data_IF_289320802497
#
_entry.id   IF_289320802497
#
_cell.length_a   1.000
_cell.length_b   1.000
_cell.length_c   1.000
_cell.angle_alpha   90.00
_cell.angle_beta   90.00
_cell.angle_gamma   90.00
#
_symmetry.space_group_name_H-M   'P 1'
#
loop_
_entity.id
_entity.type
_entity.pdbx_description
1 polymer ?
#
# COMPACT_ATOMS: atom_id res chain seq x y z
N UNK A 1 17.72 -8.05 -0.11
CA UNK A 1 17.89 -9.47 -0.33
C UNK A 1 17.59 -9.89 -0.15
N UNK A 2 17.33 -11.50 0.37
CA UNK A 2 16.93 -12.37 1.40
C UNK A 2 17.38 -12.32 2.11
N UNK A 3 18.97 -11.48 2.81
CA UNK A 3 19.46 -11.47 3.95
C UNK A 3 18.64 -9.93 4.54
N UNK A 4 18.21 -9.19 3.92
CA UNK A 4 17.94 -7.86 4.28
C UNK A 4 16.08 -8.00 5.40
N UNK A 5 15.38 -9.02 4.67
CA UNK A 5 14.22 -9.09 4.87
C UNK A 5 14.21 -9.77 6.34
N UNK A 6 14.86 -10.85 6.80
CA UNK A 6 14.43 -11.26 7.94
C UNK A 6 14.61 -10.89 9.19
N UNK A 7 15.47 -9.38 9.58
CA UNK A 7 15.34 -8.37 10.75
C UNK A 7 13.58 -7.82 10.30
N UNK A 8 13.09 -7.33 8.85
CA UNK A 8 12.20 -6.96 8.92
C UNK A 8 10.91 -7.57 9.70
N UNK A 9 10.90 -8.63 8.82
CA UNK A 9 9.83 -9.92 9.71
C UNK A 9 9.79 -10.45 11.01
N UNK A 10 10.93 -10.15 11.87
CA UNK A 10 10.85 -10.35 13.24
C UNK A 10 10.41 -8.92 13.80
N UNK A 11 10.39 -7.98 13.20
CA UNK A 11 10.29 -6.56 13.61
C UNK A 11 8.51 -6.47 13.53
N UNK A 12 7.96 -7.06 12.47
CA UNK A 12 6.55 -7.26 12.50
C UNK A 12 5.59 -8.29 13.24
N UNK A 13 4.09 -7.61 13.09
CA UNK A 13 3.53 -8.35 13.93
C UNK A 13 2.33 -8.59 12.96
N UNK A 14 1.56 -9.75 12.88
CA UNK A 14 0.08 -9.77 12.09
C UNK A 14 -0.80 -8.72 11.87
N UNK A 15 -0.89 -8.20 10.62
CA UNK A 15 -1.90 -7.14 9.98
C UNK A 15 -2.89 -7.49 10.69
N UNK A 16 -3.63 -6.71 11.81
CA UNK A 16 -5.10 -6.13 12.38
C UNK A 16 -5.19 -5.43 10.53
N UNK A 17 -6.99 -5.37 10.44
CA UNK A 17 -7.67 -4.34 9.23
C UNK A 17 -8.95 -4.06 9.98
N UNK A 18 -9.36 -3.22 9.77
CA UNK A 18 -11.09 -1.95 10.30
C UNK A 18 -12.36 -3.29 9.56
N UNK A 19 -13.07 -3.10 10.43
CA UNK A 19 -14.60 -3.61 10.17
C UNK A 19 -15.72 -2.68 11.04
N UNK A 20 -15.97 -1.63 10.45
CA UNK A 20 -16.97 -0.57 11.21
C UNK A 20 -15.65 -0.19 12.12
N UNK A 21 -16.41 0.52 13.55
CA UNK A 21 -15.48 0.55 14.61
C UNK A 21 -14.50 -0.75 15.34
N UNK A 22 -14.35 -2.05 14.65
CA UNK A 22 -13.90 -2.53 15.11
C UNK A 22 -12.68 -3.05 14.38
N UNK A 23 -11.09 -3.44 14.91
CA UNK A 23 -10.02 -3.42 14.79
C UNK A 23 -10.19 -5.23 14.80
N UNK A 24 -9.85 -6.27 13.44
CA UNK A 24 -9.87 -7.59 13.63
C UNK A 24 -8.72 -7.81 12.78
N UNK A 25 -8.40 -9.21 13.59
CA UNK A 25 -7.52 -9.58 12.93
C UNK A 25 -8.20 -11.70 12.40
N UNK A 26 -8.75 -11.47 11.45
CA UNK A 26 -8.81 -12.26 10.65
C UNK A 26 -8.15 -13.33 9.08
N UNK A 27 -7.33 -14.04 9.50
CA UNK A 27 -6.40 -14.93 8.28
C UNK A 27 -7.21 -15.17 6.99
N UNK A 28 -8.24 -15.13 6.81
CA UNK A 28 -9.18 -15.47 6.04
C UNK A 28 -9.63 -14.49 5.25
N UNK A 29 -9.48 -13.58 5.52
CA UNK A 29 -9.84 -12.16 4.94
C UNK A 29 -8.55 -11.35 5.05
N UNK A 30 -7.81 -11.25 5.89
CA UNK A 30 -6.37 -10.83 5.33
C UNK A 30 -5.14 -11.28 6.03
N UNK A 31 -4.12 -11.93 5.18
CA UNK A 31 -2.89 -12.63 6.09
C UNK A 31 -1.84 -11.44 5.59
N UNK A 32 -1.37 -11.05 6.33
CA UNK A 32 -0.03 -9.96 6.20
C UNK A 32 0.27 -9.68 7.50
N UNK A 33 1.78 -9.72 7.09
CA UNK A 33 2.54 -8.45 8.44
C UNK A 33 2.54 -7.32 8.50
N UNK A 34 2.50 -6.37 9.37
CA UNK A 34 2.89 -4.94 9.43
C UNK A 34 3.78 -4.49 10.31
N UNK A 35 4.64 -3.67 10.19
CA UNK A 35 5.50 -2.82 11.34
C UNK A 35 5.12 -1.10 11.11
N UNK A 36 4.43 -1.37 12.36
CA UNK A 36 3.82 0.36 12.68
C UNK A 36 4.77 1.28 12.52
N UNK A 37 4.44 2.49 12.38
CA UNK A 37 5.10 4.01 11.76
C UNK A 37 6.27 4.53 12.51
N UNK A 38 6.08 3.82 13.66
CA UNK A 38 7.30 4.51 14.92
C UNK A 38 7.87 3.18 15.06
N UNK A 39 8.07 2.40 14.43
CA UNK A 39 9.30 1.40 14.68
C UNK A 39 9.90 1.47 13.27
N UNK A 40 9.54 2.33 12.56
CA UNK A 40 10.86 2.87 11.32
C UNK A 40 11.05 4.02 10.81
N UNK A 41 11.78 4.81 10.27
CA UNK A 41 11.85 6.04 9.42
C UNK A 41 12.08 6.28 7.97
N UNK A 42 11.66 6.72 7.05
CA UNK A 42 12.30 6.96 5.86
C UNK A 42 13.04 8.26 5.87
N UNK A 43 14.40 7.95 5.99
CA UNK A 43 15.77 8.65 5.76
C UNK A 43 15.28 9.90 4.77
N UNK A 44 15.69 11.37 4.88
CA UNK A 44 15.46 12.10 3.90
C UNK A 44 16.42 11.88 2.79
N UNK A 45 17.96 11.50 3.37
CA UNK A 45 18.66 11.17 2.60
C UNK A 45 18.68 9.60 1.47
N UNK A 46 17.59 9.00 1.37
CA UNK A 46 17.17 7.93 0.67
C UNK A 46 16.40 8.01 -0.12
N UNK A 47 16.76 7.62 -1.42
CA UNK A 47 15.87 8.20 -2.57
C UNK A 47 14.20 7.38 -2.58
N UNK A 48 13.65 7.31 -1.84
CA UNK A 48 12.25 6.76 -0.85
C UNK A 48 11.77 8.01 -0.13
N UNK A 49 11.94 8.97 0.35
CA UNK A 49 11.49 10.20 0.35
C UNK A 49 10.47 10.51 -0.82
N UNK A 50 8.91 10.74 -0.23
CA UNK A 50 8.13 11.33 -1.59
C UNK A 50 8.16 12.58 -1.62
N UNK A 51 8.60 13.37 -0.90
CA UNK A 51 9.07 14.38 -1.30
C UNK A 51 10.76 15.05 -1.78
N UNK A 52 11.44 14.07 -1.62
CA UNK A 52 12.89 14.65 -2.56
C UNK A 52 12.33 13.88 -3.62
N UNK A 53 11.65 12.71 -3.95
CA UNK A 53 11.70 12.21 -5.22
C UNK A 53 10.66 12.83 -6.31
N UNK A 54 9.60 13.92 -5.60
CA UNK A 54 8.64 14.71 -6.15
C UNK A 54 7.81 13.93 -6.70
N UNK A 55 7.41 12.78 -5.73
CA UNK A 55 5.77 12.30 -5.97
C UNK A 55 4.98 12.98 -5.31
N UNK A 56 4.89 13.99 -4.65
CA UNK A 56 3.70 14.91 -4.65
C UNK A 56 3.31 15.89 -5.34
N UNK A 57 4.33 15.99 -6.05
CA UNK A 57 4.21 16.91 -6.93
C UNK A 57 3.35 16.31 -8.62
N UNK A 58 3.89 15.01 -8.65
CA UNK A 58 2.97 14.09 -9.62
C UNK A 58 1.56 13.75 -9.12
N UNK A 59 1.41 13.66 -7.51
CA UNK A 59 0.16 13.36 -7.21
C UNK A 59 -0.50 15.02 -7.60
N UNK A 60 -0.21 15.40 -7.05
CA UNK A 60 -0.69 17.03 -6.85
C UNK A 60 -1.23 17.60 -8.65
N UNK A 61 -0.48 16.92 -9.72
CA UNK A 61 -0.52 17.74 -11.41
C UNK A 61 -1.71 16.35 -11.58
N UNK A 62 -1.90 15.10 -11.36
CA UNK A 62 -2.78 14.12 -12.33
C UNK A 62 -3.53 13.72 -10.98
N UNK A 63 -3.77 13.99 -9.57
CA UNK A 63 -5.22 13.62 -8.96
C UNK A 63 -6.13 14.27 -8.52
N UNK A 64 -5.18 15.64 -7.96
CA UNK A 64 -5.90 16.90 -7.72
C UNK A 64 -6.11 17.95 -8.92
N UNK A 65 -5.36 17.64 -10.21
CA UNK A 65 -5.41 18.92 -11.05
C UNK A 65 -4.70 19.96 -11.26
N UNK A 66 -4.26 20.09 -10.36
CA UNK A 66 -3.03 21.06 -10.38
C UNK A 66 -3.80 22.20 -8.99
N UNK A 67 -3.88 21.50 -8.15
CA UNK A 67 -5.07 22.58 -6.86
C UNK A 67 -3.17 22.63 -6.40
N UNK A 68 -3.68 24.52 -5.60
CA UNK A 68 -2.66 25.70 -5.18
C UNK A 68 -2.52 24.78 -3.42
N UNK A 69 -3.36 23.68 -3.06
CA UNK A 69 -3.26 22.82 -1.83
C UNK A 69 -2.11 22.63 -1.38
N UNK A 70 -1.34 22.55 -0.39
CA UNK A 70 -0.12 21.75 -0.03
C UNK A 70 -1.06 20.52 0.52
N UNK A 71 -0.11 19.19 -0.48
CA UNK A 71 -0.22 18.12 -0.16
C UNK A 71 0.98 17.67 1.26
N UNK A 72 0.31 16.98 2.09
CA UNK A 72 1.07 16.04 3.37
C UNK A 72 1.21 14.99 2.86
N UNK A 73 2.32 13.79 2.74
CA UNK A 73 2.28 12.66 3.22
C UNK A 73 2.35 12.47 4.69
N UNK A 74 1.50 12.03 5.19
CA UNK A 74 2.04 10.81 6.51
C UNK A 74 2.07 9.55 6.81
N UNK A 75 3.20 9.23 7.19
CA UNK A 75 3.97 7.71 7.06
C UNK A 75 2.71 6.83 7.69
N UNK A 76 2.05 5.97 7.52
CA UNK A 76 0.90 4.99 8.37
C UNK A 76 1.64 3.75 9.28
N UNK A 77 2.25 3.01 8.33
CA UNK A 77 2.91 1.73 8.23
C UNK A 77 3.74 1.32 6.96
N UNK A 78 4.30 -0.51 7.50
CA UNK A 78 4.85 -0.66 6.59
C UNK A 78 4.09 -2.02 6.45
N UNK A 79 3.12 -2.64 5.23
CA UNK A 79 2.94 -4.16 5.58
C UNK A 79 4.27 -5.11 4.27
N UNK A 80 4.31 -6.42 4.65
CA UNK A 80 4.91 -7.39 4.06
C UNK A 80 3.53 -8.63 4.06
N UNK A 81 3.73 -9.10 2.67
CA UNK A 81 3.18 -10.19 2.20
C UNK A 81 4.24 -11.36 1.87
N UNK A 82 4.44 -12.26 2.29
CA UNK A 82 4.98 -13.84 2.07
C UNK A 82 4.33 -14.37 1.29
N UNK A 83 4.57 -15.67 1.05
CA UNK A 83 3.93 -16.72 0.60
C UNK A 83 2.55 -17.13 0.80
N UNK A 84 1.27 -17.01 0.12
CA UNK A 84 0.04 -17.15 0.02
C UNK A 84 -0.19 -16.12 0.81
N UNK A 85 0.03 -15.08 1.44
CA UNK A 85 -0.48 -13.69 1.87
C UNK A 85 -0.94 -12.72 0.65
N UNK A 86 -2.02 -11.58 1.67
CA UNK A 86 -3.08 -11.59 0.54
C UNK A 86 -4.07 -10.42 1.77
N UNK A 87 -4.70 -9.80 0.84
CA UNK A 87 -5.96 -8.79 1.41
C UNK A 87 -7.04 -8.70 0.80
N UNK A 88 -8.32 -9.05 0.73
CA UNK A 88 -9.40 -8.89 0.27
C UNK A 88 -9.90 -7.61 0.02
N UNK A 89 -10.76 -7.42 -0.98
CA UNK A 89 -11.36 -5.73 -1.45
C UNK A 89 -12.08 -5.42 -0.16
N UNK A 90 -11.13 -4.15 -0.16
CA UNK A 90 -11.72 -3.20 1.27
C UNK A 90 -11.13 -1.91 0.94
N UNK A 91 -11.68 -0.32 1.31
CA UNK A 91 -11.26 0.75 1.44
C UNK A 91 -10.77 1.44 3.03
N UNK A 92 -9.59 1.81 2.76
CA UNK A 92 -8.53 2.55 3.74
C UNK A 92 -9.71 2.93 4.84
N UNK A 93 -9.54 3.12 6.03
CA UNK A 93 -10.54 3.82 7.06
C UNK A 93 -9.49 5.43 6.95
N UNK A 94 -10.14 6.24 7.11
CA UNK A 94 -9.57 7.39 7.21
C UNK A 94 -8.98 7.87 8.05
N UNK A 95 -7.83 8.53 8.66
CA UNK A 95 -6.82 8.76 9.70
C UNK A 95 -7.03 10.22 9.93
N UNK A 96 -7.58 11.23 9.17
CA UNK A 96 -8.04 12.27 9.79
C UNK A 96 -9.19 12.91 8.72
N UNK A 97 -9.63 14.01 8.89
CA UNK A 97 -10.60 14.65 8.52
C UNK A 97 -10.34 15.48 7.07
N UNK A 98 -9.10 15.44 6.81
CA UNK A 98 -8.13 15.83 5.84
C UNK A 98 -7.29 15.21 4.96
N UNK A 99 -7.53 13.43 5.22
CA UNK A 99 -7.33 12.78 4.22
C UNK A 99 -8.17 12.13 2.97
N UNK A 100 -7.31 12.30 1.90
CA UNK A 100 -8.69 12.24 0.50
C UNK A 100 -7.69 11.66 0.02
N UNK A 101 -6.43 10.64 -0.01
CA UNK A 101 -5.94 9.37 -0.68
C UNK A 101 -4.99 8.61 0.38
N UNK A 102 -4.74 7.53 -0.31
CA UNK A 102 -3.74 6.75 0.10
C UNK A 102 -2.52 6.45 -0.80
N UNK A 103 -1.22 6.91 -0.45
CA UNK A 103 -0.43 7.10 -1.15
C UNK A 103 0.74 5.74 -0.68
N UNK A 104 1.10 4.35 -1.72
CA UNK A 104 1.67 3.20 -1.52
C UNK A 104 2.94 3.50 -1.92
N UNK A 105 4.00 2.88 -1.35
CA UNK A 105 5.41 2.92 -2.26
C UNK A 105 5.76 1.18 -1.73
N UNK A 106 6.04 0.71 -2.88
CA UNK A 106 6.89 -0.57 -3.10
C UNK A 106 8.42 -1.04 -3.03
N UNK A 107 8.74 -1.43 -2.09
CA UNK A 107 10.31 -1.26 -1.75
C UNK A 107 10.64 -2.74 -3.11
N UNK A 108 12.07 -2.31 -3.40
CA UNK A 108 12.58 -3.15 -4.94
C UNK A 108 12.73 -4.41 -3.94
N UNK A 109 12.28 -5.13 -3.75
CA UNK A 109 12.00 -6.96 -3.47
C UNK A 109 10.96 -7.71 -4.73
N UNK A 110 12.00 -9.07 -4.92
CA UNK A 110 11.29 -9.90 -6.38
C UNK A 110 10.28 -10.44 -5.81
N UNK A 111 9.53 -10.54 -6.21
CA UNK A 111 8.08 -11.60 -5.96
C UNK A 111 7.16 -11.85 -6.89
N UNK A 112 6.80 -13.10 -6.91
CA UNK A 112 5.41 -13.13 -7.58
C UNK A 112 3.88 -13.29 -7.46
N UNK A 113 3.05 -12.64 -7.72
CA UNK A 113 1.95 -12.73 -7.59
C UNK A 113 1.86 -11.25 -6.54
N UNK A 114 1.07 -11.07 -5.36
CA UNK A 114 0.74 -9.85 -4.44
C UNK A 114 0.72 -8.56 -5.66
N UNK A 115 -0.02 -8.73 -6.63
CA UNK A 115 -0.27 -7.36 -7.13
C UNK A 115 -1.51 -6.55 -6.49
N UNK A 116 -1.45 -5.25 -6.42
CA UNK A 116 -2.62 -4.61 -5.85
C UNK A 116 -3.40 -4.22 -6.92
N UNK A 117 -4.22 -4.29 -6.84
CA UNK A 117 -5.85 -4.12 -7.84
C UNK A 117 -6.70 -3.09 -7.00
N UNK A 118 -6.54 -2.10 -7.63
CA UNK A 118 -7.15 -0.21 -7.23
C UNK A 118 -8.44 -0.24 -8.39
N UNK A 119 -9.09 -0.15 -7.69
CA UNK A 119 -10.46 -0.29 -8.33
C UNK A 119 -11.79 1.10 -8.53
N UNK A 120 -11.89 1.84 -9.67
CA UNK A 120 -12.63 3.07 -9.86
C UNK A 120 -13.78 2.97 -8.74
N UNK A 121 -14.00 4.34 -8.06
CA UNK A 121 -14.89 4.67 -7.05
C UNK A 121 -16.13 4.37 -7.35
N UNK A 122 -17.01 3.56 -6.50
CA UNK A 122 -18.36 3.19 -6.55
C UNK A 122 -18.25 1.57 -7.76
N UNK A 123 -17.15 1.31 -8.42
CA UNK A 123 -17.17 -0.42 -8.66
C UNK A 123 -17.78 -1.13 -7.16
N UNK A 124 -18.65 -2.02 -7.25
CA UNK A 124 -18.86 -3.44 -6.32
C UNK A 124 -18.00 -4.23 -6.19
N UNK A 125 -17.40 -4.68 -6.08
CA UNK A 125 -16.23 -5.32 -5.41
C UNK A 125 -16.38 -6.65 -6.42
N UNK A 126 -17.99 -7.29 -6.76
CA UNK A 126 -18.20 -8.46 -7.82
C UNK A 126 -18.71 -7.54 -9.22
N UNK A 127 -18.20 -6.57 -9.52
CA UNK A 127 -18.22 -5.83 -11.03
C UNK A 127 -16.79 -5.38 -11.48
N UNK A 128 -15.81 -6.47 -10.94
CA UNK A 128 -14.63 -6.88 -11.29
C UNK A 128 -14.05 -7.40 -12.90
N UNK A 129 -14.90 -6.55 -14.06
CA UNK A 129 -15.15 -6.53 -15.08
C UNK A 129 -13.82 -5.61 -15.86
N UNK A 130 -12.48 -5.52 -14.84
CA UNK A 130 -11.88 -5.19 -15.82
C UNK A 130 -11.18 -3.09 -15.55
N UNK A 131 -12.15 -2.43 -15.09
CA UNK A 131 -12.20 -1.23 -14.37
C UNK A 131 -11.45 -0.43 -13.31
N UNK A 132 -10.55 -1.77 -13.03
CA UNK A 132 -8.99 -1.12 -12.26
C UNK A 132 -8.03 -1.08 -12.62
N UNK A 133 -6.85 -0.65 -11.88
CA UNK A 133 -5.48 -0.63 -12.44
C UNK A 133 -4.63 -1.94 -11.13
N UNK A 134 -4.23 -2.91 -12.00
CA UNK A 134 -3.32 -3.34 -11.41
C UNK A 134 -2.02 -3.34 -11.56
N UNK A 135 -1.21 -3.43 -10.61
CA UNK A 135 0.55 -3.13 -10.48
C UNK A 135 0.90 -4.19 -10.73
N UNK A 136 2.27 -4.19 -11.47
CA UNK A 136 3.26 -5.12 -11.84
C UNK A 136 4.63 -4.98 -11.08
N UNK A 137 4.65 -4.84 -9.59
CA UNK A 137 5.94 -4.40 -9.32
C UNK A 137 6.93 -5.52 -8.89
N UNK A 138 6.70 -7.03 -8.70
CA UNK A 138 7.02 -8.35 -8.63
C UNK A 138 8.33 -8.52 -9.56
N UNK A 139 8.58 -7.78 -10.53
CA UNK A 139 9.62 -7.71 -11.95
C UNK A 139 10.24 -6.73 -11.50
N UNK A 140 10.04 -5.50 -10.78
CA UNK A 140 10.75 -4.49 -10.97
C UNK A 140 11.52 -4.29 -9.73
N UNK A 141 13.11 -3.59 -9.89
CA UNK A 141 13.70 -3.67 -8.97
C UNK A 141 14.37 -2.65 -8.53
N UNK A 142 13.51 -1.42 -8.90
CA UNK A 142 13.81 -0.14 -8.00
C UNK A 142 11.84 0.15 -7.44
N UNK A 143 12.35 1.36 -6.64
CA UNK A 143 10.88 2.07 -5.76
C UNK A 143 9.82 1.80 -6.70
N UNK A 144 8.39 1.07 -6.70
CA UNK A 144 7.67 2.17 -7.75
C UNK A 144 6.53 2.31 -6.36
N UNK A 145 5.66 3.31 -7.11
CA UNK A 145 4.26 3.53 -6.20
C UNK A 145 3.23 3.72 -6.71
N UNK A 146 2.36 4.26 -5.74
CA UNK A 146 0.48 4.69 -7.08
C UNK A 146 -0.07 5.69 -5.99
N UNK A 147 -0.64 6.28 -6.01
CA UNK A 147 -1.92 7.24 -5.14
C UNK A 147 -3.12 7.01 -5.52
N UNK A 148 -4.25 6.78 -5.16
CA UNK A 148 -5.70 6.83 -5.22
C UNK A 148 -6.31 7.19 -4.22
N UNK A 149 -7.78 7.67 -4.34
CA UNK A 149 -8.60 8.86 -3.49
C UNK A 149 -8.98 7.40 -2.47
N UNK A 150 -9.46 8.18 -1.34
CA UNK A 150 -9.42 7.32 -0.09
C UNK A 150 -10.99 6.28 -0.22
N UNK A 151 -11.40 6.35 -0.96
CA UNK A 151 -12.85 5.85 -1.56
C UNK A 151 -12.74 5.03 -2.50
N UNK A 152 -11.29 4.35 -3.40
CA UNK A 152 -11.31 3.63 -3.96
C UNK A 152 -11.24 2.17 -3.11
N UNK A 153 -12.14 1.46 -3.83
CA UNK A 153 -11.99 -0.35 -3.40
C UNK A 153 -10.35 -0.39 -3.82
N UNK A 154 -9.98 -1.37 -2.88
CA UNK A 154 -8.42 -1.99 -3.31
C UNK A 154 -8.23 -3.33 -2.60
N UNK A 155 -7.46 -4.48 -3.52
CA UNK A 155 -7.57 -5.82 -2.89
C UNK A 155 -5.95 -6.07 -3.26
N UNK A 156 -5.08 -6.87 -2.59
CA UNK A 156 -3.76 -7.55 -3.03
C UNK A 156 -3.59 -9.34 -3.02
N UNK A 157 -3.47 -9.58 -4.23
CA UNK A 157 -3.48 -10.83 -4.84
C UNK A 157 -3.01 -11.81 -4.14
N UNK A 158 -2.98 -13.10 -3.58
CA UNK A 158 -1.80 -13.82 -2.83
C UNK A 158 -0.35 -13.58 -3.48
N UNK A 159 0.45 -13.53 -3.06
CA UNK A 159 1.85 -13.91 -3.10
C UNK A 159 1.87 -15.09 -3.43
N UNK A 160 2.71 -16.16 -4.63
CA UNK A 160 2.99 -16.74 -5.20
C UNK A 160 4.46 -16.98 -4.38
N UNK A 161 5.81 -16.24 -4.97
CA UNK A 161 6.73 -16.50 -4.44
C UNK A 161 7.53 -15.22 -3.69
N UNK A 162 8.43 -14.83 -2.89
CA UNK A 162 9.01 -13.69 -2.73
C UNK A 162 8.36 -13.33 -1.33
N UNK A 163 8.70 -12.05 -1.35
CA UNK A 163 7.73 -11.20 -0.18
C UNK A 163 7.66 -9.79 -0.85
N UNK A 164 6.74 -8.99 -0.58
CA UNK A 164 6.58 -7.86 -0.48
C UNK A 164 6.11 -7.08 0.35
#
# INVERSE_FOLDING_TARGET
SSEDIAPLLEACKQAPFGRGSETVLDPTYRRALVLPAERFAVSPATQVDPYVVGILDEISRHLLSRSDRRIVARLDKMNVYGPGDFFKSHVDTPKSSDMFGTLLANLPAAHEGGELVVYATNARAEEADGSGHTTNWGAIDCLSWIAFFSDCPHEVLPVKSGHR
#
